data_IF_494042659107
#
_entry.id   IF_494042659107
#
_cell.length_a   1.000
_cell.length_b   1.000
_cell.length_c   1.000
_cell.angle_alpha   90.00
_cell.angle_beta   90.00
_cell.angle_gamma   90.00
#
_symmetry.space_group_name_H-M   'P 1'
#
loop_
_entity.id
_entity.type
_entity.pdbx_description
1 polymer ?
#
# COMPACT_ATOMS: atom_id res chain seq x y z
N UNK A 1 2.69 34.41 43.44
CA UNK A 1 1.76 33.71 43.64
C UNK A 1 1.07 33.72 42.36
N UNK A 2 1.22 32.34 42.01
CA UNK A 2 0.66 31.11 42.21
C UNK A 2 -1.05 31.49 42.69
N UNK A 3 -1.89 30.89 42.10
CA UNK A 3 -2.40 28.85 41.97
C UNK A 3 -3.48 28.84 40.57
N UNK A 4 -2.86 27.99 39.42
CA UNK A 4 -3.87 26.34 39.71
C UNK A 4 -5.10 26.61 39.80
N UNK A 5 -6.11 26.08 38.50
CA UNK A 5 -6.92 25.34 38.31
C UNK A 5 -7.30 24.87 37.44
N UNK A 6 -7.08 24.14 35.97
CA UNK A 6 -7.54 22.46 36.13
C UNK A 6 -9.04 22.17 36.00
N UNK A 7 -9.04 21.84 34.75
CA UNK A 7 -10.65 20.84 34.36
C UNK A 7 -10.95 21.08 33.20
N UNK A 8 -10.89 19.97 32.15
CA UNK A 8 -10.89 18.19 32.27
C UNK A 8 -10.66 17.88 30.52
N UNK A 9 -9.86 17.45 30.63
CA UNK A 9 -9.60 16.53 28.73
C UNK A 9 -11.21 16.19 28.45
N UNK A 10 -11.48 15.93 27.27
CA UNK A 10 -11.12 14.85 26.31
C UNK A 10 -10.63 14.38 25.53
N UNK A 11 -9.03 13.88 24.75
CA UNK A 11 -8.94 12.49 24.40
C UNK A 11 -9.59 11.56 23.58
N UNK A 12 -9.29 12.37 22.97
CA UNK A 12 -10.36 11.62 21.22
C UNK A 12 -9.58 11.30 20.40
N UNK A 13 -9.00 10.09 20.42
CA UNK A 13 -8.31 9.10 19.35
C UNK A 13 -6.95 9.61 18.84
N UNK A 14 -5.98 9.43 19.30
CA UNK A 14 -4.87 8.65 18.99
C UNK A 14 -4.91 7.89 17.17
N UNK A 15 -4.82 9.59 16.33
CA UNK A 15 -5.57 8.80 14.76
C UNK A 15 -3.82 8.60 14.73
N UNK A 16 -3.59 7.10 14.16
CA UNK A 16 -2.54 6.58 13.80
C UNK A 16 -2.05 7.65 12.23
N UNK A 17 -1.18 7.75 12.83
CA UNK A 17 -0.29 8.98 11.82
C UNK A 17 -0.70 8.05 10.34
N UNK A 18 -1.06 8.56 9.24
CA UNK A 18 -1.47 8.02 8.07
C UNK A 18 0.27 7.68 7.55
N UNK A 19 0.46 6.67 7.11
CA UNK A 19 1.73 6.64 6.69
C UNK A 19 1.67 7.39 5.27
N UNK A 20 2.65 8.25 5.06
CA UNK A 20 3.22 8.76 4.45
C UNK A 20 3.32 8.26 2.63
N UNK A 21 3.59 7.05 2.91
CA UNK A 21 3.21 6.11 1.33
C UNK A 21 2.09 4.96 1.83
N UNK A 22 1.28 5.43 1.05
CA UNK A 22 0.09 4.12 0.85
C UNK A 22 1.05 2.93 0.98
N UNK A 23 2.10 2.48 0.37
CA UNK A 23 2.79 1.19 0.10
C UNK A 23 2.86 -0.08 1.84
N UNK A 24 3.52 0.98 1.91
CA UNK A 24 3.94 1.38 3.77
C UNK A 24 2.94 0.55 4.82
N UNK A 25 1.13 0.87 4.23
CA UNK A 25 -0.07 0.68 5.00
C UNK A 25 -0.50 -0.99 4.71
N UNK A 26 0.11 -1.46 3.52
CA UNK A 26 -0.78 -2.37 2.36
C UNK A 26 -0.38 -3.92 3.27
N UNK A 27 -0.99 -4.41 3.88
CA UNK A 27 -0.76 -5.39 4.52
C UNK A 27 -1.40 -7.01 4.32
N UNK A 28 -2.22 -6.72 3.28
CA UNK A 28 -3.23 -7.34 2.94
C UNK A 28 -4.40 -7.37 1.89
N UNK A 29 -4.60 -7.71 0.27
CA UNK A 29 -5.21 -7.77 -0.10
C UNK A 29 -6.89 -6.82 0.27
N UNK A 30 -7.30 -7.02 1.29
CA UNK A 30 -8.67 -6.02 1.80
C UNK A 30 -7.84 -4.71 2.22
N UNK A 31 -6.76 -4.58 2.01
CA UNK A 31 -6.49 -3.05 1.74
C UNK A 31 -6.58 -2.36 0.75
N UNK A 32 -6.05 -3.04 -0.08
CA UNK A 32 -6.09 -2.61 -1.34
C UNK A 32 -7.44 -2.31 -1.71
N UNK A 33 -8.23 -2.86 -1.65
CA UNK A 33 -9.66 -3.07 -1.77
C UNK A 33 -10.47 -1.84 -0.82
N UNK A 34 -10.01 -1.36 0.91
CA UNK A 34 -10.09 -0.06 1.10
C UNK A 34 -10.03 0.90 0.41
N UNK A 35 -8.72 1.08 -0.44
CA UNK A 35 -8.14 2.18 -0.95
C UNK A 35 -9.35 2.86 -2.06
N UNK A 36 -9.18 4.26 -2.18
CA UNK A 36 -10.03 4.90 -2.79
C UNK A 36 -9.67 4.78 -4.01
N UNK A 37 -10.07 4.72 -5.22
CA UNK A 37 -9.83 4.60 -6.49
C UNK A 37 -8.56 5.46 -7.30
N UNK A 38 -8.81 6.90 -6.54
CA UNK A 38 -8.02 7.70 -6.75
C UNK A 38 -6.39 7.68 -6.46
N UNK A 39 -6.67 6.88 -5.70
CA UNK A 39 -5.42 6.88 -4.62
C UNK A 39 -4.48 5.90 -5.29
N UNK A 40 -5.08 5.13 -5.72
CA UNK A 40 -4.76 3.57 -6.83
C UNK A 40 -3.46 3.86 -7.82
N UNK A 41 -3.51 4.64 -8.61
CA UNK A 41 -2.11 5.46 -9.17
C UNK A 41 -0.94 5.79 -8.24
N UNK A 42 -1.51 6.15 -7.11
CA UNK A 42 0.05 6.62 -6.12
C UNK A 42 0.28 5.60 -5.80
N UNK A 43 -0.22 4.20 -5.68
CA UNK A 43 0.10 2.77 -5.12
C UNK A 43 0.53 2.46 -5.87
N UNK A 44 0.54 2.52 -7.17
CA UNK A 44 0.95 1.95 -8.15
C UNK A 44 2.32 2.14 -8.78
N UNK A 45 2.52 3.94 -8.51
CA UNK A 45 3.79 4.16 -8.62
C UNK A 45 5.04 4.00 -7.12
N UNK A 46 4.48 3.83 -6.42
CA UNK A 46 5.46 3.84 -4.64
C UNK A 46 5.47 2.03 -5.23
N UNK A 47 4.94 1.22 -5.81
CA UNK A 47 5.25 0.04 -6.26
C UNK A 47 6.54 -0.40 -6.77
N UNK A 48 6.05 0.46 -8.00
CA UNK A 48 7.13 0.67 -9.53
C UNK A 48 8.79 1.27 -8.63
N UNK A 49 8.21 1.90 -7.92
CA UNK A 49 9.60 2.87 -7.33
C UNK A 49 10.27 1.80 -6.31
N UNK A 50 9.86 1.33 -5.36
CA UNK A 50 10.34 -0.02 -4.83
C UNK A 50 11.07 -1.05 -5.45
N UNK A 51 10.21 -1.59 -6.76
CA UNK A 51 10.55 -2.38 -7.45
C UNK A 51 12.12 -1.82 -7.62
N UNK A 52 12.02 -0.57 -8.19
CA UNK A 52 13.14 -0.34 -9.06
C UNK A 52 14.13 -0.28 -8.24
N UNK A 53 14.21 0.39 -6.94
CA UNK A 53 15.00 0.02 -5.61
C UNK A 53 15.99 -0.62 -5.43
N UNK A 54 14.40 -2.11 -5.23
CA UNK A 54 15.04 -3.01 -4.36
C UNK A 54 16.05 -3.98 -6.55
N UNK A 55 15.72 -3.77 -7.46
CA UNK A 55 15.79 -4.87 -8.34
C UNK A 55 17.07 -4.01 -9.36
N UNK A 56 17.17 -2.97 -8.83
CA UNK A 56 18.48 -2.14 -9.40
C UNK A 56 19.84 -2.31 -8.78
N UNK A 57 19.80 -3.01 -8.06
CA UNK A 57 21.16 -3.34 -7.33
C UNK A 57 21.71 -4.69 -7.81
N UNK A 58 20.85 -5.51 -8.21
CA UNK A 58 21.17 -7.21 -8.48
C UNK A 58 20.99 -7.24 -9.88
N UNK A 59 20.77 -6.46 -10.93
CA UNK A 59 20.40 -6.74 -12.16
C UNK A 59 19.35 -7.92 -12.78
N UNK A 60 18.77 -7.89 -14.00
CA UNK A 60 17.76 -8.48 -14.24
C UNK A 60 16.37 -7.97 -15.32
N UNK A 61 15.34 -9.38 -15.31
CA UNK A 61 14.62 -8.68 -16.16
C UNK A 61 13.46 -7.32 -14.95
N UNK A 62 13.94 -6.26 -15.50
CA UNK A 62 13.19 -5.27 -14.71
C UNK A 62 11.99 -4.75 -15.21
N UNK A 63 11.31 -5.02 -16.33
CA UNK A 63 10.59 -4.24 -17.33
C UNK A 63 9.13 -5.08 -17.59
N UNK A 64 9.13 -6.65 -16.99
CA UNK A 64 7.80 -7.37 -17.01
C UNK A 64 7.42 -6.93 -15.49
N UNK A 65 8.46 -6.96 -14.77
CA UNK A 65 7.67 -6.71 -13.23
C UNK A 65 7.48 -5.52 -12.91
N UNK A 66 7.85 -3.83 -13.68
CA UNK A 66 7.16 -2.95 -14.00
C UNK A 66 6.14 -2.96 -14.23
N UNK A 67 5.28 -3.88 -15.73
CA UNK A 67 4.00 -3.82 -16.68
C UNK A 67 2.88 -4.73 -16.06
N UNK A 68 2.99 -5.03 -14.85
CA UNK A 68 2.46 -6.28 -14.52
C UNK A 68 1.56 -5.80 -12.97
N UNK A 69 2.42 -3.94 -12.87
CA UNK A 69 1.66 -4.01 -11.76
C UNK A 69 0.18 -2.95 -11.42
N UNK A 70 -0.32 -2.36 -12.53
CA UNK A 70 -1.22 -1.87 -12.06
C UNK A 70 -2.86 -3.24 -12.63
N UNK A 71 -2.18 -4.30 -13.22
CA UNK A 71 -2.81 -5.38 -13.42
C UNK A 71 -2.88 -6.19 -11.90
N UNK A 72 -1.79 -6.28 -11.06
CA UNK A 72 -1.90 -6.96 -10.14
C UNK A 72 -2.61 -6.25 -8.94
N UNK A 73 -2.72 -5.30 -8.81
CA UNK A 73 -3.70 -4.39 -7.98
C UNK A 73 -5.43 -4.36 -8.69
N UNK A 74 -5.20 -4.72 -9.74
CA UNK A 74 -6.91 -4.30 -9.91
C UNK A 74 -7.83 -6.16 -10.34
N UNK A 75 -6.71 -7.26 -10.23
CA UNK A 75 -7.02 -8.19 -9.89
C UNK A 75 -6.93 -8.36 -8.21
N UNK A 76 -6.14 -8.10 -7.08
CA UNK A 76 -6.62 -8.18 -5.73
C UNK A 76 -7.82 -7.03 -5.63
N UNK A 77 -8.55 -5.86 -6.34
CA UNK A 77 -9.14 -4.89 -5.86
C UNK A 77 -10.61 -5.99 -6.21
N UNK A 78 -11.22 -6.57 -7.63
CA UNK A 78 -11.99 -7.20 -7.89
C UNK A 78 -11.81 -8.86 -7.74
N UNK A 79 -11.22 -9.41 -7.46
CA UNK A 79 -10.81 -10.86 -6.83
C UNK A 79 -10.83 -10.82 -5.14
N UNK A 80 -11.03 -11.81 -4.64
CA UNK A 80 -10.91 -12.50 -3.47
C UNK A 80 -10.22 -13.18 -2.90
N UNK A 81 -8.70 -12.94 -3.35
CA UNK A 81 -7.38 -13.37 -2.88
C UNK A 81 -7.36 -13.81 -1.47
N UNK A 82 -6.73 -15.06 -0.93
CA UNK A 82 -6.75 -16.07 -1.35
C UNK A 82 -7.89 -17.13 -1.75
N UNK A 83 -9.26 -16.96 -1.59
CA UNK A 83 -10.25 -17.51 -1.95
C UNK A 83 -9.72 -18.43 -3.55
N UNK A 84 -10.28 -16.81 -4.05
CA UNK A 84 -10.02 -16.98 -5.75
C UNK A 84 -8.02 -16.89 -5.82
N UNK A 85 -7.71 -17.77 -7.00
CA UNK A 85 -6.89 -18.24 -7.03
C UNK A 85 -6.23 -17.55 -8.56
N UNK A 86 -4.64 -16.80 -8.48
CA UNK A 86 -4.59 -16.39 -9.64
C UNK A 86 -3.36 -17.50 -9.67
N UNK A 87 -2.75 -17.70 -11.28
CA UNK A 87 -1.64 -18.30 -11.49
C UNK A 87 -1.18 -17.21 -12.83
N UNK A 88 -0.17 -16.99 -12.66
CA UNK A 88 0.74 -15.98 -13.77
C UNK A 88 1.18 -17.14 -14.84
N UNK A 89 1.12 -16.96 -15.98
CA UNK A 89 2.20 -17.85 -16.85
C UNK A 89 3.23 -17.25 -17.24
N UNK A 90 4.73 -18.45 -17.21
CA UNK A 90 5.91 -17.72 -17.30
C UNK A 90 6.44 -16.67 -16.21
N UNK A 91 6.81 -17.07 -15.09
CA UNK A 91 7.58 -16.59 -13.77
C UNK A 91 8.93 -15.74 -14.38
N UNK A 92 9.23 -14.44 -14.66
CA UNK A 92 10.46 -14.22 -15.06
C UNK A 92 10.62 -12.54 -13.93
#
# INVERSE_FOLDING_TARGET
MTKSDSSETPQTAEAAVAPERLLDGIRSPADIKALREQDLPQLAQEVRDELIKVLSQTGGHLGPNLGVVELTIALHRVFNTPRDRFVMDVSH
#
